data_IF_299314521774
#
_entry.id   IF_299314521774
#
_cell.length_a   1.000
_cell.length_b   1.000
_cell.length_c   1.000
_cell.angle_alpha   90.00
_cell.angle_beta   90.00
_cell.angle_gamma   90.00
#
_symmetry.space_group_name_H-M   'P 1'
#
loop_
_entity.id
_entity.type
_entity.pdbx_description
1 polymer ?
#
# COMPACT_ATOMS: atom_id res chain seq x y z
N UNK A 1 1.38 -0.29 -23.27
CA UNK A 1 2.54 -0.22 -22.82
C UNK A 1 2.09 1.90 -23.71
N UNK A 2 1.10 1.98 -24.40
CA UNK A 2 0.87 3.29 -24.80
C UNK A 2 0.00 4.02 -23.28
N UNK A 3 0.39 5.33 -23.05
CA UNK A 3 0.77 6.14 -23.78
C UNK A 3 2.40 6.41 -23.45
N UNK A 4 2.99 5.66 -21.91
CA UNK A 4 4.14 5.70 -21.20
C UNK A 4 4.87 5.61 -22.27
N UNK A 5 5.22 5.33 -23.31
CA UNK A 5 5.97 5.03 -24.98
C UNK A 5 6.37 6.07 -24.97
N UNK A 6 5.26 6.94 -25.24
CA UNK A 6 5.59 8.63 -26.35
C UNK A 6 6.11 9.48 -25.07
N UNK A 7 6.07 9.08 -23.65
CA UNK A 7 6.95 10.00 -22.71
C UNK A 7 8.28 9.25 -22.65
N UNK A 8 8.74 8.25 -22.87
CA UNK A 8 9.69 8.09 -23.62
C UNK A 8 10.20 8.76 -24.73
N UNK A 9 9.52 8.67 -25.84
CA UNK A 9 10.52 8.99 -26.80
C UNK A 9 10.52 10.49 -26.88
N UNK A 10 9.40 11.41 -25.98
CA UNK A 10 9.38 12.84 -26.25
C UNK A 10 11.01 13.46 -25.43
N UNK A 11 11.17 12.40 -24.43
CA UNK A 11 12.52 12.44 -23.51
C UNK A 11 13.57 12.00 -24.43
N UNK A 12 13.51 11.01 -25.16
CA UNK A 12 15.04 10.74 -26.01
C UNK A 12 14.97 11.76 -27.12
N UNK A 13 14.18 12.04 -27.80
CA UNK A 13 14.28 12.30 -29.08
C UNK A 13 14.05 14.12 -29.16
N UNK A 14 13.34 14.74 -28.01
CA UNK A 14 13.05 15.87 -28.32
C UNK A 14 13.99 17.05 -27.49
N UNK A 15 14.63 17.93 -28.59
CA UNK A 15 15.77 18.50 -27.76
C UNK A 15 15.74 19.64 -26.28
N UNK A 16 15.97 19.29 -25.43
CA UNK A 16 15.87 20.15 -24.02
C UNK A 16 15.21 21.99 -24.20
N UNK A 17 15.54 22.35 -24.84
CA UNK A 17 15.12 23.64 -25.11
C UNK A 17 13.50 23.56 -26.04
N UNK A 18 13.09 22.59 -26.21
CA UNK A 18 11.99 22.51 -27.44
C UNK A 18 10.83 21.26 -26.10
N UNK A 19 11.26 21.01 -25.42
CA UNK A 19 10.64 20.26 -24.24
C UNK A 19 9.70 21.12 -23.39
N UNK A 20 8.29 20.81 -23.66
CA UNK A 20 6.94 21.45 -23.19
C UNK A 20 6.06 20.73 -22.43
N UNK A 21 6.00 20.51 -21.08
CA UNK A 21 4.99 19.45 -20.60
C UNK A 21 3.41 19.33 -21.45
N UNK A 22 2.99 20.72 -20.90
CA UNK A 22 1.40 21.28 -21.25
C UNK A 22 1.48 20.88 -23.00
N UNK A 23 2.42 21.42 -23.66
CA UNK A 23 2.04 20.71 -25.54
C UNK A 23 2.36 19.51 -25.58
N UNK A 24 3.16 18.41 -24.72
CA UNK A 24 3.07 17.13 -25.01
C UNK A 24 2.23 16.61 -24.52
N UNK A 25 1.21 16.96 -23.29
CA UNK A 25 0.03 16.76 -22.90
C UNK A 25 -0.97 16.84 -24.09
N UNK A 26 -1.29 17.98 -24.76
CA UNK A 26 -2.02 18.41 -25.72
C UNK A 26 -1.98 17.33 -26.84
N UNK A 27 -0.74 16.80 -26.83
CA UNK A 27 -0.74 16.14 -28.37
C UNK A 27 -1.12 14.59 -27.78
N UNK A 28 -0.56 14.21 -26.98
CA UNK A 28 -1.16 13.18 -26.27
C UNK A 28 -2.36 12.51 -26.17
N UNK A 29 -3.49 14.23 -25.46
CA UNK A 29 -4.54 13.81 -25.75
C UNK A 29 -5.00 13.54 -27.13
N UNK A 30 -4.36 14.30 -28.60
CA UNK A 30 -4.70 13.97 -29.67
C UNK A 30 -4.58 12.55 -30.27
N UNK A 31 -4.04 11.87 -29.38
CA UNK A 31 -2.96 11.21 -30.10
C UNK A 31 -3.80 9.70 -29.53
N UNK A 32 -4.54 9.88 -28.14
CA UNK A 32 -5.52 8.80 -27.87
C UNK A 32 -6.79 8.70 -28.66
N UNK A 33 -6.93 9.97 -29.08
CA UNK A 33 -8.06 10.12 -29.91
C UNK A 33 -8.12 9.59 -31.12
N UNK A 34 -7.22 9.05 -31.38
CA UNK A 34 -6.35 8.26 -32.76
C UNK A 34 -6.07 6.71 -32.34
N UNK A 35 -5.74 6.74 -31.18
CA UNK A 35 -5.86 5.34 -30.34
C UNK A 35 -7.45 4.90 -30.31
N UNK A 36 -8.26 4.98 -29.64
CA UNK A 36 -9.76 4.80 -29.66
C UNK A 36 -10.49 4.78 -31.26
N UNK A 37 -10.24 5.53 -32.09
CA UNK A 37 -10.09 5.19 -33.40
C UNK A 37 -10.10 3.75 -33.96
N UNK A 38 -8.79 3.44 -33.66
CA UNK A 38 -7.97 2.08 -34.09
C UNK A 38 -8.71 0.97 -32.97
N UNK A 39 -9.16 1.28 -31.63
CA UNK A 39 -9.88 0.33 -30.63
C UNK A 39 -8.39 0.03 -30.11
N UNK A 40 -7.89 0.59 -29.68
CA UNK A 40 -6.46 0.03 -29.15
C UNK A 40 -6.88 0.39 -27.98
N UNK A 41 -6.36 -0.67 -26.59
CA UNK A 41 -6.42 -0.52 -25.35
C UNK A 41 -5.12 0.68 -24.95
N UNK A 42 -5.12 1.47 -24.33
CA UNK A 42 -4.12 2.23 -23.44
C UNK A 42 -4.14 2.52 -21.90
N UNK A 43 -3.15 2.77 -21.21
CA UNK A 43 -3.35 3.13 -19.68
C UNK A 43 -4.04 5.16 -19.60
N UNK A 44 -5.04 5.08 -19.28
CA UNK A 44 -5.77 6.72 -18.67
C UNK A 44 -5.51 6.47 -17.11
N UNK A 45 -4.52 7.62 -16.76
CA UNK A 45 -4.11 7.41 -15.28
C UNK A 45 -5.48 7.71 -14.40
N UNK A 46 -5.17 6.90 -13.20
CA UNK A 46 -6.09 6.81 -12.85
C UNK A 46 -6.10 8.31 -11.35
N UNK A 47 -7.25 8.72 -10.82
CA UNK A 47 -7.51 9.48 -9.49
C UNK A 47 -6.38 9.31 -8.13
N UNK A 48 -5.31 9.63 -7.75
CA UNK A 48 -4.19 9.15 -6.72
C UNK A 48 -4.41 10.57 -5.33
N UNK A 49 -4.17 9.59 -4.76
CA UNK A 49 -4.42 10.81 -3.34
C UNK A 49 -2.48 11.19 -3.19
N UNK A 50 -2.56 12.78 -2.40
CA UNK A 50 -1.23 13.42 -2.75
C UNK A 50 -0.21 12.57 -1.77
N UNK A 51 -0.91 11.74 -0.75
CA UNK A 51 0.04 11.50 0.24
C UNK A 51 0.32 9.62 0.05
N UNK A 52 -0.23 9.41 -1.56
CA UNK A 52 0.38 8.09 -1.90
C UNK A 52 -1.60 7.01 -2.23
N UNK A 53 -1.60 6.32 -2.36
CA UNK A 53 -2.73 5.23 -3.25
C UNK A 53 -3.32 4.71 -2.14
N UNK A 54 -3.27 4.43 -0.57
CA UNK A 54 -4.00 4.00 -0.33
C UNK A 54 -5.91 4.35 -0.02
N UNK A 55 -6.00 2.92 -0.13
CA UNK A 55 -7.73 2.70 -1.02
C UNK A 55 -8.38 2.62 0.75
N UNK A 56 -7.89 2.94 1.87
CA UNK A 56 -8.24 3.39 2.76
C UNK A 56 -8.20 4.63 3.50
N UNK A 57 -9.13 5.33 3.96
CA UNK A 57 -8.41 6.62 4.42
C UNK A 57 -9.20 6.89 5.98
N UNK A 58 -8.46 6.39 6.80
CA UNK A 58 -9.41 6.91 8.22
C UNK A 58 -9.37 8.24 8.48
N UNK A 59 -10.43 8.98 9.36
CA UNK A 59 -10.35 10.10 9.55
C UNK A 59 -10.98 10.38 11.06
N UNK A 60 -10.75 11.20 12.20
CA UNK A 60 -10.94 11.44 13.28
C UNK A 60 -11.95 12.57 13.52
N UNK A 61 -12.27 13.68 12.39
CA UNK A 61 -12.60 14.58 12.39
C UNK A 61 -13.07 15.06 11.16
N UNK A 62 -13.72 16.00 10.99
CA UNK A 62 -14.73 16.06 9.42
C UNK A 62 -13.35 16.71 9.00
N UNK A 63 -13.22 16.38 7.59
CA UNK A 63 -12.32 16.88 6.95
C UNK A 63 -12.54 16.27 5.28
N UNK A 64 -11.33 16.71 4.61
CA UNK A 64 -11.78 16.71 2.72
C UNK A 64 -10.72 15.43 2.77
N UNK A 65 -11.22 15.02 0.95
CA UNK A 65 -10.57 13.82 0.80
C UNK A 65 -10.11 14.55 -0.56
N UNK A 66 -8.61 14.69 -0.85
CA UNK A 66 -8.28 15.31 -2.47
C UNK A 66 -7.79 14.55 -3.39
N UNK A 67 -8.06 14.38 -4.69
CA UNK A 67 -7.54 13.34 -5.69
C UNK A 67 -6.49 14.58 -6.86
N UNK A 68 -6.04 13.84 -7.03
CA UNK A 68 -4.76 14.53 -8.45
C UNK A 68 -4.93 13.67 -9.71
N UNK A 69 -4.33 13.82 -10.77
CA UNK A 69 -3.95 12.87 -11.43
C UNK A 69 -2.72 13.60 -12.37
N UNK A 70 -1.69 12.63 -12.72
CA UNK A 70 -0.49 12.83 -13.59
C UNK A 70 -0.15 14.12 -14.69
N UNK A 71 -1.74 15.29 -15.04
CA UNK A 71 -1.79 15.53 -15.56
C UNK A 71 -3.02 16.27 -15.47
N UNK A 72 -3.62 17.55 -15.37
CA UNK A 72 -4.96 18.20 -15.78
C UNK A 72 -5.92 17.10 -16.16
N UNK A 73 -6.81 16.47 -15.92
CA UNK A 73 -7.89 15.48 -16.31
C UNK A 73 -9.44 15.98 -15.81
N UNK A 74 -10.59 15.73 -16.61
CA UNK A 74 -11.57 15.93 -15.57
C UNK A 74 -11.74 13.99 -14.84
N UNK A 75 -12.03 14.64 -13.47
CA UNK A 75 -12.57 13.12 -12.90
C UNK A 75 -14.11 13.47 -12.16
N UNK A 76 -14.99 12.24 -12.17
CA UNK A 76 -16.02 11.80 -11.77
C UNK A 76 -16.26 11.16 -10.67
N UNK A 77 -16.84 11.09 -9.50
CA UNK A 77 -17.29 10.53 -8.82
C UNK A 77 -18.35 10.44 -8.38
N UNK A 78 -18.81 9.09 -7.13
CA UNK A 78 -19.59 8.90 -6.11
C UNK A 78 -19.47 8.66 -5.06
N UNK A 79 -20.48 8.97 -4.26
CA UNK A 79 -19.86 8.51 -2.54
C UNK A 79 -20.97 7.90 -2.03
N UNK A 80 -22.01 6.82 -2.98
CA UNK A 80 -22.88 6.19 -2.66
C UNK A 80 -22.93 4.84 -2.75
N UNK A 81 -20.87 4.50 -3.18
CA UNK A 81 -20.82 3.32 -3.55
C UNK A 81 -21.08 2.74 -5.17
N UNK A 82 -21.74 3.62 -5.89
CA UNK A 82 -22.25 2.95 -7.57
C UNK A 82 -20.95 3.19 -7.96
N UNK A 83 -20.68 2.84 -9.52
CA UNK A 83 -20.08 3.06 -10.30
C UNK A 83 -20.10 4.73 -10.80
N UNK A 84 -19.31 5.25 -10.95
CA UNK A 84 -19.42 6.46 -11.62
C UNK A 84 -19.26 6.68 -13.14
N UNK A 85 -20.50 7.14 -13.82
CA UNK A 85 -20.62 7.09 -15.21
C UNK A 85 -19.67 8.80 -15.40
N UNK A 86 -19.56 9.21 -16.86
CA UNK A 86 -19.12 10.16 -17.37
C UNK A 86 -20.14 11.46 -17.14
N UNK A 87 -21.07 11.13 -16.74
CA UNK A 87 -22.37 12.58 -16.37
C UNK A 87 -22.22 12.19 -15.10
N UNK A 88 -21.66 11.84 -14.29
CA UNK A 88 -21.33 11.93 -12.37
C UNK A 88 -20.78 13.11 -12.30
N UNK A 89 -21.13 13.89 -10.90
CA UNK A 89 -20.53 14.52 -10.25
C UNK A 89 -19.09 14.70 -10.83
N UNK A 90 -19.07 16.06 -11.05
CA UNK A 90 -17.54 16.34 -11.50
C UNK A 90 -16.37 16.94 -9.95
N UNK A 91 -15.62 16.31 -10.08
CA UNK A 91 -14.12 16.52 -9.38
C UNK A 91 -13.96 17.99 -9.60
N UNK A 92 -13.99 18.84 -9.12
CA UNK A 92 -13.63 20.07 -8.94
C UNK A 92 -13.24 20.63 -7.59
N UNK A 93 -13.10 20.17 -6.36
CA UNK A 93 -12.31 20.37 -5.30
C UNK A 93 -12.38 19.16 -3.67
N UNK A 94 -11.62 19.25 -3.22
CA UNK A 94 -11.86 18.14 -2.02
C UNK A 94 -13.12 17.85 -1.52
N UNK A 95 -13.16 16.62 -1.17
CA UNK A 95 -14.32 16.02 -1.03
C UNK A 95 -14.83 16.28 0.45
N UNK A 96 -15.32 16.94 0.86
CA UNK A 96 -15.91 16.72 2.39
C UNK A 96 -16.44 15.43 2.69
N UNK A 97 -15.91 15.03 3.79
CA UNK A 97 -16.13 13.89 4.50
C UNK A 97 -16.21 13.81 6.06
N UNK A 98 -17.32 13.71 6.46
CA UNK A 98 -17.67 13.43 8.00
C UNK A 98 -17.81 12.38 8.82
N UNK A 99 -17.97 11.62 7.85
CA UNK A 99 -18.31 9.67 8.80
C UNK A 99 -18.06 9.04 7.28
N UNK A 100 -18.48 7.52 7.77
CA UNK A 100 -18.06 6.55 6.63
C UNK A 100 -18.79 6.79 5.52
N UNK A 101 -17.64 6.63 4.41
CA UNK A 101 -17.88 6.60 3.70
C UNK A 101 -17.55 5.79 2.00
N UNK A 102 -17.95 5.66 0.92
CA UNK A 102 -17.51 4.62 -0.26
C UNK A 102 -16.81 5.72 -1.49
N UNK A 103 -15.91 6.68 -1.63
CA UNK A 103 -15.83 7.35 -2.82
C UNK A 103 -15.84 6.31 -4.09
N UNK A 104 -16.02 6.16 -5.27
CA UNK A 104 -15.78 6.03 -6.23
C UNK A 104 -15.30 6.98 -7.22
N UNK A 105 -14.01 7.25 -7.60
CA UNK A 105 -13.76 8.25 -8.65
C UNK A 105 -13.27 7.40 -9.99
N UNK A 106 -13.17 8.06 -10.78
CA UNK A 106 -12.49 7.67 -12.03
C UNK A 106 -12.06 8.76 -13.06
N UNK A 107 -11.29 8.78 -14.28
CA UNK A 107 -10.68 10.08 -14.82
C UNK A 107 -11.27 9.93 -16.24
N UNK A 108 -12.00 11.08 -16.46
CA UNK A 108 -12.87 11.02 -17.91
C UNK A 108 -11.92 11.81 -18.95
N UNK A 109 -11.74 11.08 -20.59
CA UNK A 109 -11.44 11.38 -21.27
C UNK A 109 -11.82 12.27 -22.31
N UNK A 110 -11.85 13.10 -23.10
CA UNK A 110 -12.75 13.91 -23.81
C UNK A 110 -13.83 13.31 -24.52
N UNK A 111 -13.27 12.05 -24.57
CA UNK A 111 -13.89 11.27 -25.92
C UNK A 111 -15.30 10.22 -25.17
N UNK A 112 -15.17 10.72 -23.69
CA UNK A 112 -16.16 10.19 -22.79
C UNK A 112 -15.55 8.59 -21.83
N UNK A 113 -14.76 8.40 -22.48
CA UNK A 113 -13.71 6.55 -22.22
C UNK A 113 -13.11 7.19 -21.07
N UNK A 114 -13.24 6.00 -19.89
CA UNK A 114 -13.01 6.40 -18.53
C UNK A 114 -11.92 5.21 -18.39
N UNK A 115 -11.17 5.91 -17.33
CA UNK A 115 -9.96 4.97 -16.85
C UNK A 115 -10.76 4.05 -15.69
N UNK A 116 -10.11 2.85 -15.28
CA UNK A 116 -10.44 1.89 -13.88
C UNK A 116 -11.26 2.67 -13.11
N UNK A 117 -12.01 2.51 -12.39
CA UNK A 117 -12.76 3.11 -11.42
C UNK A 117 -11.89 2.82 -10.00
N UNK A 118 -11.28 3.59 -9.24
CA UNK A 118 -10.80 3.93 -8.22
C UNK A 118 -11.31 3.87 -6.59
N UNK A 119 -11.67 2.82 -5.84
CA UNK A 119 -12.45 3.13 -4.85
C UNK A 119 -11.85 3.45 -3.67
N UNK A 120 -12.35 4.54 -2.94
CA UNK A 120 -11.49 4.65 -1.11
C UNK A 120 -12.40 4.14 -0.05
N UNK A 121 -12.35 3.54 0.67
CA UNK A 121 -13.07 3.42 1.83
C UNK A 121 -12.75 4.48 2.49
N UNK A 122 -13.38 4.96 3.61
CA UNK A 122 -13.28 6.67 3.94
C UNK A 122 -14.17 5.74 5.58
N UNK A 123 -13.24 5.84 6.58
CA UNK A 123 -13.50 5.17 8.27
C UNK A 123 -13.42 6.14 9.13
N UNK A 124 -14.49 6.62 9.86
CA UNK A 124 -14.05 7.05 11.17
C UNK A 124 -13.76 6.57 12.11
N UNK A 125 -12.61 7.04 12.54
CA UNK A 125 -12.47 5.89 13.71
C UNK A 125 -12.22 6.96 15.06
N UNK A 126 -12.45 6.34 16.70
CA UNK A 126 -11.58 6.76 17.41
C UNK A 126 -10.50 6.61 17.74
N UNK A 127 -9.31 7.20 18.42
CA UNK A 127 -8.11 6.35 18.67
C UNK A 127 -8.17 5.34 19.58
N UNK A 128 -7.60 4.67 18.56
CA UNK A 128 -7.17 3.40 19.67
C UNK A 128 -6.29 3.62 20.60
N UNK A 129 -6.60 3.41 21.98
CA UNK A 129 -5.75 3.35 23.33
C UNK A 129 -4.48 2.83 23.35
N UNK A 130 -3.56 3.29 24.07
CA UNK A 130 -2.42 3.13 24.50
C UNK A 130 -2.34 1.80 25.71
N UNK A 131 -1.17 0.77 25.06
CA UNK A 131 -1.01 -0.20 26.25
C UNK A 131 -0.79 0.92 27.10
N UNK A 132 -1.06 0.18 28.56
CA UNK A 132 -0.34 0.33 29.73
C UNK A 132 0.95 -0.71 29.84
N UNK A 133 2.19 -0.05 29.91
CA UNK A 133 3.32 -0.81 29.85
C UNK A 133 3.95 -0.38 31.09
N UNK A 134 3.99 -1.62 32.39
CA UNK A 134 5.00 -0.81 33.93
C UNK A 134 6.63 -0.59 33.20
N UNK A 135 6.81 -1.59 32.55
CA UNK A 135 8.62 -1.93 32.23
C UNK A 135 8.76 -1.75 30.73
N UNK A 136 8.35 -1.19 30.02
CA UNK A 136 8.84 -1.44 28.26
C UNK A 136 10.55 -2.09 28.36
N UNK A 137 10.90 -2.92 27.49
CA UNK A 137 12.22 -3.54 27.29
C UNK A 137 12.15 -2.75 25.53
N UNK A 138 13.43 -2.36 24.92
CA UNK A 138 13.96 -2.25 23.58
C UNK A 138 13.48 -3.61 23.45
N UNK A 139 13.39 -3.61 21.70
CA UNK A 139 13.34 -4.91 21.15
C UNK A 139 11.87 -5.67 20.75
N UNK A 140 12.58 -6.19 19.94
CA UNK A 140 10.84 -7.67 19.47
C UNK A 140 11.34 -8.88 20.09
N UNK A 141 10.66 -9.56 20.30
CA UNK A 141 10.82 -10.91 20.81
C UNK A 141 10.37 -11.74 19.66
N UNK A 142 11.93 -12.49 18.93
CA UNK A 142 11.37 -13.44 18.00
C UNK A 142 11.55 -14.54 18.18
N UNK A 143 10.38 -15.33 17.58
CA UNK A 143 10.44 -16.92 17.67
C UNK A 143 10.26 -17.24 16.29
N UNK A 144 11.34 -18.58 15.67
CA UNK A 144 11.39 -18.85 14.37
C UNK A 144 11.14 -20.56 14.33
N UNK A 145 10.70 -21.01 13.55
CA UNK A 145 9.99 -22.21 13.53
C UNK A 145 10.24 -22.75 12.01
N UNK A 146 11.00 -23.86 11.87
CA UNK A 146 11.34 -24.32 10.78
C UNK A 146 10.33 -25.15 9.72
N UNK A 147 10.01 -25.02 8.39
CA UNK A 147 8.91 -25.72 7.75
C UNK A 147 9.14 -24.62 6.55
N UNK A 148 7.94 -24.67 5.57
CA UNK A 148 7.69 -24.78 4.57
C UNK A 148 5.96 -24.20 4.84
N UNK A 149 6.28 -22.49 4.37
CA UNK A 149 4.22 -22.19 5.08
C UNK A 149 4.12 -21.35 4.06
N UNK A 150 2.96 -21.62 3.56
CA UNK A 150 2.24 -20.57 2.32
C UNK A 150 1.00 -19.51 2.72
N UNK A 151 0.83 -19.43 3.97
CA UNK A 151 -0.09 -19.11 4.43
C UNK A 151 -0.19 -19.39 6.64
N UNK A 152 -0.05 -18.24 7.38
CA UNK A 152 -0.01 -18.11 7.77
C UNK A 152 -0.83 -19.07 9.37
N UNK A 153 -1.95 -19.36 9.10
CA UNK A 153 -2.91 -20.29 9.48
C UNK A 153 -2.61 -21.93 9.21
N UNK A 154 -1.52 -22.24 8.50
CA UNK A 154 -0.65 -23.42 8.51
C UNK A 154 -0.09 -23.66 9.46
N UNK A 155 0.66 -22.71 10.43
CA UNK A 155 1.38 -22.34 11.26
C UNK A 155 0.63 -23.02 12.86
N UNK A 156 1.32 -23.97 13.08
CA UNK A 156 1.39 -24.66 14.77
C UNK A 156 2.35 -23.87 16.03
N UNK A 157 2.04 -23.07 16.14
CA UNK A 157 2.75 -21.97 17.22
C UNK A 157 3.65 -22.42 18.21
N UNK A 158 2.55 -23.87 18.55
CA UNK A 158 3.14 -24.55 19.86
C UNK A 158 4.41 -25.62 19.81
N UNK A 159 4.34 -26.11 18.36
CA UNK A 159 5.80 -27.23 17.82
C UNK A 159 6.26 -26.48 17.55
N UNK A 160 7.82 -27.10 17.96
CA UNK A 160 8.97 -26.48 17.50
C UNK A 160 10.22 -25.49 17.49
N UNK A 161 9.48 -24.34 18.32
CA UNK A 161 10.46 -23.34 18.39
C UNK A 161 11.52 -23.82 18.18
N UNK A 162 11.87 -23.29 17.06
CA UNK A 162 13.99 -23.58 16.56
C UNK A 162 14.56 -23.16 17.40
N UNK A 163 14.59 -21.45 17.26
CA UNK A 163 15.12 -20.14 17.63
C UNK A 163 14.30 -19.25 17.90
N UNK A 164 14.51 -18.87 19.59
CA UNK A 164 14.40 -17.27 19.88
C UNK A 164 15.35 -16.32 20.43
N UNK A 165 15.11 -15.20 19.81
CA UNK A 165 15.60 -13.81 20.24
C UNK A 165 15.43 -12.53 20.21
N UNK A 166 15.83 -11.84 20.50
CA UNK A 166 15.71 -10.08 20.71
C UNK A 166 16.02 -9.46 19.35
N UNK A 167 14.89 -8.28 18.81
CA UNK A 167 15.91 -8.12 17.61
C UNK A 167 15.26 -6.28 17.47
N UNK A 168 15.98 -5.45 16.77
CA UNK A 168 15.93 -4.23 17.07
C UNK A 168 14.58 -4.05 15.84
N UNK A 169 15.05 -4.31 14.27
CA UNK A 169 14.49 -4.29 13.56
C UNK A 169 13.75 -5.47 12.56
N UNK A 170 12.23 -5.46 12.47
CA UNK A 170 11.90 -6.09 11.39
C UNK A 170 12.74 -6.83 9.93
N UNK A 171 14.06 -6.41 9.45
CA UNK A 171 14.62 -7.20 8.83
C UNK A 171 15.38 -8.54 9.62
N UNK A 172 15.81 -7.94 11.00
CA UNK A 172 16.48 -9.18 11.43
C UNK A 172 15.23 -10.34 11.79
N UNK A 173 14.08 -10.46 11.24
CA UNK A 173 13.25 -11.59 11.73
C UNK A 173 14.20 -12.76 10.30
N UNK A 174 14.79 -11.70 9.42
CA UNK A 174 15.63 -12.85 8.39
C UNK A 174 16.50 -13.28 9.05
N UNK A 175 16.91 -14.49 8.53
CA UNK A 175 18.11 -15.32 8.96
C UNK A 175 19.05 -15.27 6.98
N UNK A 176 19.86 -15.03 7.51
CA UNK A 176 20.65 -15.39 6.51
C UNK A 176 21.14 -16.76 5.92
N UNK A 177 20.71 -16.69 4.28
CA UNK A 177 20.62 -17.91 3.90
C UNK A 177 21.75 -18.29 2.80
N UNK A 178 22.31 -19.54 2.20
CA UNK A 178 23.17 -19.79 1.17
C UNK A 178 21.74 -19.87 -0.34
N UNK A 179 22.15 -19.13 -0.86
CA UNK A 179 21.45 -19.26 -2.49
C UNK A 179 21.82 -20.06 -3.12
N UNK A 180 22.12 -21.94 -2.43
CA UNK A 180 22.20 -22.78 -2.72
C UNK A 180 20.94 -23.52 -3.71
N UNK A 181 20.95 -24.34 -4.64
CA UNK A 181 19.54 -25.28 -5.39
C UNK A 181 18.77 -25.64 -3.95
N UNK A 182 18.82 -26.05 -2.99
CA UNK A 182 18.21 -26.47 -2.26
C UNK A 182 17.40 -25.59 -1.48
N UNK A 183 18.28 -24.74 -0.62
CA UNK A 183 17.42 -22.97 -0.21
C UNK A 183 16.52 -22.65 -1.13
N UNK A 184 17.08 -22.48 -2.57
CA UNK A 184 16.06 -22.04 -3.62
C UNK A 184 14.82 -22.89 -3.87
N UNK A 185 14.39 -23.91 -3.49
CA UNK A 185 13.54 -24.61 -3.57
C UNK A 185 12.75 -25.66 -2.33
N UNK A 186 12.89 -23.82 -1.09
CA UNK A 186 12.75 -24.13 0.16
C UNK A 186 13.15 -25.01 0.70
N UNK A 187 13.81 -25.75 1.00
CA UNK A 187 14.65 -26.72 1.85
C UNK A 187 15.19 -26.72 3.65
N UNK A 188 15.34 -25.33 3.35
CA UNK A 188 15.66 -23.65 4.24
C UNK A 188 14.71 -23.40 5.02
N UNK A 189 13.32 -23.11 4.39
CA UNK A 189 12.45 -22.04 4.54
C UNK A 189 11.95 -22.27 6.20
N UNK A 190 11.60 -20.84 6.45
CA UNK A 190 11.19 -20.91 8.18
C UNK A 190 9.79 -19.77 7.88
N UNK A 191 9.15 -19.88 9.41
CA UNK A 191 8.48 -18.81 9.77
C UNK A 191 8.80 -18.24 10.91
N UNK A 192 8.89 -16.80 11.02
CA UNK A 192 9.07 -15.83 12.20
C UNK A 192 7.76 -15.28 12.42
N UNK A 193 8.11 -15.17 13.83
CA UNK A 193 6.79 -14.28 14.51
C UNK A 193 7.72 -13.46 15.39
N UNK A 194 7.36 -11.87 15.24
CA UNK A 194 8.09 -10.75 16.22
C UNK A 194 6.68 -10.11 17.26
N UNK A 195 7.25 -10.03 18.30
CA UNK A 195 5.70 -9.58 19.44
C UNK A 195 6.48 -8.78 19.86
N UNK A 196 6.25 -7.32 20.69
CA UNK A 196 6.74 -6.57 21.44
C UNK A 196 5.35 -5.49 20.74
N UNK A 197 6.12 -3.53 21.43
CA UNK A 197 5.21 -2.34 20.80
C UNK A 197 6.15 -1.52 20.13
N UNK A 198 5.15 -1.08 19.41
CA UNK A 198 5.22 0.84 18.68
C UNK A 198 5.09 1.57 19.31
N UNK A 199 6.06 2.84 19.28
CA UNK A 199 5.81 3.85 20.41
C UNK A 199 5.37 5.18 19.19
N UNK A 200 3.71 5.46 19.56
CA UNK A 200 3.35 6.30 19.21
C UNK A 200 3.69 7.67 19.57
N UNK A 201 4.32 8.46 18.63
CA UNK A 201 4.52 9.82 19.45
C UNK A 201 3.69 10.99 20.42
N UNK A 202 2.69 10.89 19.56
CA UNK A 202 1.51 11.96 19.35
C UNK A 202 0.24 11.06 18.84
N UNK A 203 -1.20 11.79 19.61
CA UNK A 203 -2.49 11.35 18.82
C UNK A 203 -2.62 11.60 17.39
N UNK A 204 -3.20 10.75 16.28
CA UNK A 204 -2.94 10.91 15.03
C UNK A 204 -3.83 9.63 14.14
N UNK A 205 -3.93 10.35 13.17
CA UNK A 205 -3.98 8.87 11.63
C UNK A 205 -2.40 8.51 11.36
N UNK A 206 -2.36 7.71 11.12
CA UNK A 206 -0.74 7.09 10.62
C UNK A 206 -1.27 6.28 9.47
N UNK A 207 -0.38 6.27 8.59
CA UNK A 207 -0.32 5.51 7.25
C UNK A 207 0.67 4.56 7.63
N UNK A 208 0.50 3.06 7.03
CA UNK A 208 1.52 2.13 7.09
C UNK A 208 1.58 1.69 6.56
N UNK A 209 3.00 1.33 5.79
CA UNK A 209 2.91 -0.13 4.87
C UNK A 209 4.68 -1.11 5.26
N UNK A 210 4.17 -2.26 4.60
CA UNK A 210 4.92 -3.15 4.71
C UNK A 210 4.66 -4.15 3.87
N UNK A 211 5.61 -5.21 3.77
CA UNK A 211 5.95 -6.70 2.94
C UNK A 211 5.52 -8.08 3.70
N UNK A 212 5.85 -7.36 4.70
CA UNK A 212 5.25 -8.39 6.08
C UNK A 212 4.13 -9.55 5.79
N UNK A 213 4.25 -11.01 5.74
CA UNK A 213 3.03 -11.90 5.46
C UNK A 213 1.49 -11.42 6.21
N UNK A 214 2.20 -11.00 7.49
CA UNK A 214 1.05 -9.99 8.23
C UNK A 214 1.56 -9.08 9.57
N UNK A 215 0.84 -8.09 9.59
CA UNK A 215 1.23 -6.86 10.22
C UNK A 215 -0.37 -6.36 11.36
N UNK A 216 0.19 -6.81 12.88
CA UNK A 216 -1.03 -6.53 13.62
C UNK A 216 -0.70 -5.42 14.27
N UNK A 217 -1.45 -4.94 14.86
CA UNK A 217 -1.32 -3.51 15.69
C UNK A 217 -2.30 -3.74 16.66
N UNK A 218 -2.71 -3.47 17.64
CA UNK A 218 -3.52 -3.79 18.95
C UNK A 218 -4.72 -4.92 19.24
N UNK A 219 -3.66 -6.21 18.38
CA UNK A 219 -4.70 -7.43 18.24
C UNK A 219 -5.58 -7.30 17.33
N UNK A 220 -5.43 -6.41 15.94
CA UNK A 220 -6.14 -6.41 14.95
C UNK A 220 -5.38 -6.46 13.43
N UNK A 221 -5.22 -7.44 12.94
CA UNK A 221 -5.04 -7.99 11.51
C UNK A 221 -5.08 -6.52 10.80
N UNK A 222 -3.81 -5.64 10.31
CA UNK A 222 -3.80 -4.64 9.58
C UNK A 222 -3.22 -4.87 8.10
N UNK A 223 -2.47 -5.44 7.67
CA UNK A 223 -2.13 -5.82 6.78
C UNK A 223 -1.50 -7.07 6.66
N UNK A 224 -1.99 -7.89 5.21
CA UNK A 224 -1.97 -8.92 5.34
C UNK A 224 -1.40 -9.19 3.77
N UNK A 225 -0.09 -9.92 3.63
CA UNK A 225 0.50 -9.85 1.82
C UNK A 225 0.50 -11.32 1.92
N UNK A 226 -0.06 -12.05 2.46
CA UNK A 226 -0.08 -13.80 2.28
C UNK A 226 -0.10 -14.24 0.51
N UNK A 227 0.22 -15.04 0.56
CA UNK A 227 0.46 -15.88 -1.03
C UNK A 227 0.89 -14.83 -2.17
N UNK A 228 1.18 -13.44 -1.94
CA UNK A 228 1.98 -12.57 -3.03
C UNK A 228 3.63 -12.71 -2.83
N UNK A 229 3.96 -12.09 -4.12
CA UNK A 229 5.56 -12.09 -4.14
C UNK A 229 5.79 -10.63 -3.40
N UNK A 230 6.13 -10.74 -2.36
CA UNK A 230 6.93 -10.08 -1.04
C UNK A 230 8.45 -8.35 -1.54
N UNK A 231 9.29 -9.60 -2.77
CA UNK A 231 9.75 -8.83 -3.01
C UNK A 231 9.30 -7.46 -4.11
N UNK A 232 7.95 -7.66 -4.80
CA UNK A 232 7.29 -6.44 -5.67
C UNK A 232 5.90 -5.99 -5.00
N UNK A 233 5.39 -6.71 -3.85
CA UNK A 233 4.16 -6.29 -3.27
C UNK A 233 4.33 -6.14 -2.08
N UNK A 234 3.70 -4.76 -1.56
CA UNK A 234 3.32 -4.22 -0.51
C UNK A 234 1.87 -3.79 0.06
N UNK A 235 1.57 -3.55 0.79
CA UNK A 235 0.25 -3.38 1.30
C UNK A 235 0.25 -2.15 2.27
N UNK A 236 -0.49 -1.33 2.41
CA UNK A 236 -0.97 -0.40 3.36
C UNK A 236 -2.32 0.03 3.78
N UNK A 237 -2.23 0.75 4.68
CA UNK A 237 -3.50 0.95 5.48
C UNK A 237 -3.62 2.21 6.46
N UNK A 238 -4.36 2.66 7.11
CA UNK A 238 -4.29 3.73 7.45
C UNK A 238 -4.93 3.23 9.04
N UNK A 239 -4.24 3.77 10.23
CA UNK A 239 -5.10 3.69 11.78
C UNK A 239 -5.33 5.22 12.32
N UNK A 240 -6.46 5.11 13.06
CA UNK A 240 -6.00 6.23 14.38
C UNK A 240 -5.47 5.48 15.79
N UNK A 241 -4.57 6.19 16.02
CA UNK A 241 -3.56 5.83 16.90
C UNK A 241 -3.50 6.88 18.10
N UNK A 242 -3.80 6.59 19.83
CA UNK A 242 -3.30 7.21 20.42
C UNK A 242 -1.85 7.29 20.60
N UNK A 243 -1.05 8.47 21.23
CA UNK A 243 0.20 8.75 22.09
C UNK A 243 0.20 7.70 23.02
N UNK A 244 0.81 6.84 22.35
CA UNK A 244 2.06 6.01 23.84
C UNK A 244 2.21 3.83 22.97
N UNK A 245 2.78 3.16 23.34
CA UNK A 245 2.73 2.14 23.23
C UNK A 245 1.96 1.29 22.72
N UNK A 246 1.77 0.66 21.56
CA UNK A 246 0.95 -0.45 20.86
C UNK A 246 1.27 -1.64 20.69
N UNK A 247 0.48 -2.63 20.96
CA UNK A 247 1.32 -4.32 20.84
C UNK A 247 1.53 -4.16 19.74
N UNK A 248 2.36 -4.91 19.01
CA UNK A 248 2.68 -5.17 17.41
C UNK A 248 2.60 -6.73 17.48
N UNK A 249 2.11 -7.14 16.64
CA UNK A 249 2.97 -8.55 16.19
C UNK A 249 2.90 -8.73 14.53
N UNK A 250 4.05 -9.47 13.98
CA UNK A 250 4.65 -9.67 12.85
C UNK A 250 4.90 -10.76 12.33
N UNK A 251 4.61 -11.54 11.45
CA UNK A 251 4.87 -12.64 10.74
C UNK A 251 5.38 -12.49 9.49
N UNK A 252 6.47 -13.18 9.36
CA UNK A 252 7.15 -13.45 8.10
C UNK A 252 7.47 -14.74 7.93
N UNK A 253 6.77 -15.53 6.41
CA UNK A 253 7.27 -16.75 6.04
C UNK A 253 8.31 -16.56 4.63
N UNK A 254 9.24 -17.47 5.30
CA UNK A 254 10.23 -16.93 4.49
C UNK A 254 10.07 -17.93 2.80
N UNK A 255 8.90 -17.89 2.58
CA UNK A 255 8.65 -19.10 1.05
C UNK A 255 8.62 -18.40 -0.25
N UNK A 256 8.95 -19.17 -0.82
CA UNK A 256 9.29 -18.71 -2.56
C UNK A 256 7.82 -18.78 -2.99
N UNK A 257 7.86 -17.46 -3.95
CA UNK A 257 6.50 -17.25 -4.21
C UNK A 257 7.09 -16.82 -6.05
N UNK A 258 6.39 -17.55 -6.89
CA UNK A 258 6.81 -17.27 -8.52
C UNK A 258 8.17 -17.22 -8.65
N UNK A 259 9.17 -17.86 -8.02
CA UNK A 259 10.44 -18.22 -8.19
C UNK A 259 11.39 -17.07 -7.31
N UNK A 260 10.67 -16.18 -7.02
CA UNK A 260 10.92 -15.39 -5.49
C UNK A 260 11.04 -15.29 -4.06
N UNK A 261 12.30 -15.68 -3.80
CA UNK A 261 12.30 -15.46 -2.28
C UNK A 261 12.00 -14.36 -1.74
N UNK A 262 11.12 -14.84 -0.46
CA UNK A 262 10.75 -14.00 0.94
C UNK A 262 11.64 -13.52 1.29
N UNK A 263 12.79 -14.23 1.83
CA UNK A 263 14.07 -13.42 2.49
C UNK A 263 14.86 -12.40 1.50
N UNK A 264 14.62 -11.99 0.14
CA UNK A 264 14.94 -10.58 -0.95
C UNK A 264 14.53 -9.44 -0.07
N UNK A 265 13.21 -10.01 0.35
CA UNK A 265 12.36 -8.97 0.44
C UNK A 265 13.13 -7.68 1.79
N UNK A 266 12.34 -6.51 1.41
CA UNK A 266 12.14 -5.39 2.38
C UNK A 266 11.47 -5.67 3.54
N UNK A 267 11.66 -6.18 5.15
CA UNK A 267 10.52 -6.53 6.03
C UNK A 267 10.38 -4.67 6.64
N UNK A 268 10.84 -4.10 6.36
CA UNK A 268 10.64 -2.54 7.03
C UNK A 268 9.02 -2.48 7.05
N UNK A 269 8.48 -1.59 8.41
CA UNK A 269 7.20 -1.05 8.76
C UNK A 269 7.47 0.53 8.71
N UNK A 270 7.10 0.80 7.41
CA UNK A 270 6.74 2.63 7.20
C UNK A 270 5.92 3.24 7.72
N UNK A 271 5.87 4.09 8.72
CA UNK A 271 4.81 4.13 9.44
C UNK A 271 5.28 5.83 9.56
N UNK A 272 4.02 6.35 9.23
CA UNK A 272 3.99 8.42 8.86
C UNK A 272 2.84 8.55 9.62
N UNK A 273 3.16 9.60 10.12
CA UNK A 273 1.61 10.14 10.43
C UNK A 273 1.16 10.80 9.06
N UNK A 274 0.03 10.81 8.74
CA UNK A 274 -0.84 11.53 7.61
C UNK A 274 -1.35 12.79 8.81
N UNK A 275 -0.84 14.46 7.68
CA UNK A 275 -0.54 15.53 7.74
C UNK A 275 -2.24 16.09 7.14
N UNK A 276 -2.88 15.26 6.45
CA UNK A 276 -3.94 15.90 5.39
C UNK A 276 -5.21 15.46 6.30
N UNK A 277 -4.95 15.14 7.70
CA UNK A 277 -6.62 14.66 8.02
C UNK A 277 -6.62 15.26 9.40
#
# INVERSE_FOLDING_TARGET
MQPRAWTFAEIAWSPLNRKNFKDFCRRLDANCVRLDEHHARYHIPLPEQPNGSCDKVVITRDTTVTFTTSRPMKMVYTLDGTTPQPTSAVYQQPIPVSGNAIIKIATVLPSGKMSRVRTVVVEKQDYAPAAIVAEPKQGLKVRRVKGNYLRVDELNWTDSVWQESVIAQPNEMKIKQEEDAATLRGANNYAAIAEGYIYVPEDGVYYLCSRLDQLWIDNQLVISNEGEVKAVSSRDTSLALAKGLHPVKMVFLSNIIGGWPGWWSDLSVEMRKDTAT
#
